data_IF_872647128400
#
_entry.id   IF_872647128400
#
_cell.length_a   1.000
_cell.length_b   1.000
_cell.length_c   1.000
_cell.angle_alpha   90.00
_cell.angle_beta   90.00
_cell.angle_gamma   90.00
#
_symmetry.space_group_name_H-M   'P 1'
#
loop_
_entity.id
_entity.type
_entity.pdbx_description
1 polymer ?
#
# COMPACT_ATOMS: atom_id res chain seq x y z
N UNK A 1 -20.81 -1.37 12.91
CA UNK A 1 -19.93 -1.77 13.36
C UNK A 1 -18.76 -0.95 13.63
N UNK A 2 -18.03 -1.03 14.96
CA UNK A 2 -16.84 0.05 15.31
C UNK A 2 -15.35 0.21 14.65
N UNK A 3 -15.46 -1.25 13.59
CA UNK A 3 -14.51 -1.05 12.01
C UNK A 3 -14.52 -0.16 11.26
N UNK A 4 -15.67 0.54 11.04
CA UNK A 4 -16.39 2.05 9.74
C UNK A 4 -15.84 3.15 10.75
N UNK A 5 -16.43 2.96 11.64
CA UNK A 5 -16.48 4.42 12.72
C UNK A 5 -15.26 4.81 13.34
N UNK A 6 -14.67 3.98 14.12
CA UNK A 6 -13.43 4.76 14.30
C UNK A 6 -12.02 4.63 13.66
N UNK A 7 -11.03 5.43 13.83
CA UNK A 7 -10.41 5.72 13.20
C UNK A 7 -9.23 4.26 13.34
N UNK A 8 -8.43 4.23 12.13
CA UNK A 8 -7.21 3.13 12.47
C UNK A 8 -6.48 2.62 13.47
N UNK A 9 -5.86 3.98 13.90
CA UNK A 9 -4.90 3.43 15.29
C UNK A 9 -5.88 3.12 16.43
N UNK A 10 -6.48 2.99 16.98
CA UNK A 10 -7.54 2.68 17.45
C UNK A 10 -7.64 1.33 17.45
N UNK A 11 -8.33 1.29 16.36
CA UNK A 11 -8.91 -0.61 16.03
C UNK A 11 -7.52 -1.33 15.62
N UNK A 12 -6.46 -0.99 15.64
CA UNK A 12 -5.06 -1.75 15.73
C UNK A 12 -4.39 -1.86 17.39
N UNK A 13 -4.46 -1.11 17.86
CA UNK A 13 -4.22 -1.07 19.52
C UNK A 13 -5.63 -1.97 19.85
N UNK A 14 -6.44 -1.82 19.68
CA UNK A 14 -7.45 -2.64 20.34
C UNK A 14 -7.43 -4.43 19.70
N UNK A 15 -6.24 -4.55 19.09
CA UNK A 15 -6.12 -5.96 18.00
C UNK A 15 -7.07 -6.31 17.11
N UNK A 16 -8.09 -5.57 16.82
CA UNK A 16 -9.11 -5.70 15.98
C UNK A 16 -8.74 -5.43 14.55
N UNK A 17 -7.43 -4.83 13.95
CA UNK A 17 -7.03 -4.24 12.64
C UNK A 17 -5.37 -4.82 12.57
N UNK A 18 -4.55 -5.38 11.63
CA UNK A 18 -3.36 -5.57 11.48
C UNK A 18 -2.78 -3.98 10.39
N UNK A 19 -1.81 -3.80 10.89
CA UNK A 19 -1.22 -2.53 9.47
C UNK A 19 -0.68 -3.39 9.06
N UNK A 20 0.04 -3.25 8.07
CA UNK A 20 0.73 -3.60 7.08
C UNK A 20 2.16 -2.09 7.12
N UNK A 21 3.23 -2.56 8.08
CA UNK A 21 4.53 -1.43 7.91
C UNK A 21 5.30 -1.39 6.69
N UNK A 22 4.34 -0.78 5.88
CA UNK A 22 5.37 -0.32 4.35
C UNK A 22 5.85 1.22 4.49
N UNK A 23 7.17 1.15 4.35
CA UNK A 23 7.88 3.18 4.60
C UNK A 23 7.42 3.39 3.79
N UNK A 24 7.40 5.03 4.08
CA UNK A 24 6.90 5.89 3.23
C UNK A 24 7.99 6.08 1.79
N UNK A 25 9.04 5.92 2.21
CA UNK A 25 9.90 6.20 0.95
C UNK A 25 9.88 5.07 0.21
N UNK A 26 9.84 3.52 0.69
CA UNK A 26 9.55 2.65 -0.40
C UNK A 26 8.47 2.55 -1.57
N UNK A 27 7.34 3.42 -0.95
CA UNK A 27 6.03 3.70 -1.49
C UNK A 27 6.18 4.85 -2.46
N UNK A 28 7.05 5.71 -2.19
CA UNK A 28 7.47 6.89 -3.15
C UNK A 28 8.61 6.98 -4.19
N UNK A 29 8.86 6.14 -3.88
CA UNK A 29 9.81 5.52 -4.59
C UNK A 29 9.12 4.71 -5.89
N UNK A 30 8.53 3.71 -5.45
CA UNK A 30 7.97 2.66 -6.70
C UNK A 30 6.52 3.05 -6.96
N UNK A 31 6.20 4.61 -6.83
CA UNK A 31 5.48 5.30 -7.30
C UNK A 31 5.82 6.40 -8.97
N UNK A 32 7.59 6.95 -8.47
CA UNK A 32 8.18 7.42 -9.43
C UNK A 32 9.05 6.29 -10.45
N UNK A 33 9.06 4.80 -10.03
CA UNK A 33 9.72 4.46 -11.29
C UNK A 33 8.31 3.46 -12.00
N UNK A 34 7.31 3.60 -11.50
CA UNK A 34 5.79 3.40 -12.05
C UNK A 34 5.62 4.42 -13.15
N UNK A 35 5.58 5.75 -12.70
CA UNK A 35 5.51 7.02 -13.48
C UNK A 35 6.21 6.59 -14.58
N UNK A 36 7.88 6.06 -14.79
CA UNK A 36 8.63 6.12 -15.92
C UNK A 36 8.33 4.77 -16.91
N UNK A 37 6.95 4.00 -16.47
CA UNK A 37 7.20 3.39 -17.30
C UNK A 37 5.75 3.59 -18.33
N UNK A 38 5.43 2.96 -19.67
CA UNK A 38 4.42 3.42 -20.39
C UNK A 38 3.58 1.99 -21.14
N UNK A 39 2.66 1.40 -21.82
CA UNK A 39 2.27 0.91 -22.19
C UNK A 39 1.89 -0.50 -21.56
N UNK A 40 2.63 -1.32 -22.64
CA UNK A 40 2.91 -2.93 -21.84
C UNK A 40 3.47 -3.13 -20.84
N UNK A 41 4.96 -2.33 -20.74
CA UNK A 41 5.41 -2.09 -20.05
C UNK A 41 5.74 -2.00 -18.31
N UNK A 42 4.90 -1.15 -18.42
CA UNK A 42 4.16 -0.79 -16.94
C UNK A 42 3.30 -2.16 -16.73
N UNK A 43 2.65 -2.88 -17.53
CA UNK A 43 1.99 -3.56 -16.83
C UNK A 43 3.08 -5.11 -16.68
N UNK A 44 3.44 -5.82 -17.14
CA UNK A 44 4.64 -6.61 -17.01
C UNK A 44 5.23 -6.40 -15.69
N UNK A 45 5.48 -5.38 -15.74
CA UNK A 45 6.72 -4.86 -14.22
C UNK A 45 5.63 -4.52 -13.09
N UNK A 46 3.96 -4.59 -12.58
CA UNK A 46 3.31 -4.59 -11.86
C UNK A 46 3.02 -6.42 -11.50
N UNK A 47 3.11 -6.99 -12.62
CA UNK A 47 2.51 -8.53 -12.54
C UNK A 47 4.11 -9.40 -11.59
N UNK A 48 5.04 -8.50 -12.22
CA UNK A 48 6.67 -9.39 -11.53
C UNK A 48 7.09 -9.47 -10.69
N UNK A 49 6.15 -8.66 -9.78
CA UNK A 49 6.18 -8.51 -8.52
C UNK A 49 5.32 -8.69 -7.67
N UNK A 50 4.32 -9.49 -8.08
CA UNK A 50 3.09 -10.24 -7.31
C UNK A 50 4.04 -11.88 -6.70
#
# INVERSE_FOLDING_TARGET
SAKKFEPKYRLVRHGLMEIKKASRKQRKERKNRSKKLRGTKKAKAAVAKK
#
